data_IF_350929483427
#
_entry.id   IF_350929483427
#
_cell.length_a   1.000
_cell.length_b   1.000
_cell.length_c   1.000
_cell.angle_alpha   90.00
_cell.angle_beta   90.00
_cell.angle_gamma   90.00
#
_symmetry.space_group_name_H-M   'P 1'
#
loop_
_entity.id
_entity.type
_entity.pdbx_description
1 polymer ?
#
# COMPACT_ATOMS: atom_id res chain seq x y z
N UNK A 1 -1.87 9.01 14.71
CA UNK A 1 -1.52 7.97 13.81
C UNK A 1 0.22 7.82 14.37
N UNK A 2 0.38 6.45 14.06
CA UNK A 2 1.74 6.39 14.56
C UNK A 2 2.89 6.46 13.60
N UNK A 3 3.94 6.76 14.36
CA UNK A 3 5.43 6.94 13.68
C UNK A 3 5.27 6.13 12.07
N UNK A 4 5.08 4.62 12.07
CA UNK A 4 5.45 3.65 11.02
C UNK A 4 3.97 4.34 10.19
N UNK A 5 2.86 4.38 10.41
CA UNK A 5 1.93 4.56 10.02
C UNK A 5 2.13 5.66 8.91
N UNK A 6 2.53 6.84 9.69
CA UNK A 6 2.75 7.92 9.06
C UNK A 6 3.60 8.06 7.94
N UNK A 7 5.05 7.14 8.04
CA UNK A 7 6.21 6.91 7.58
C UNK A 7 5.67 6.14 5.77
N UNK A 8 4.75 5.33 6.11
CA UNK A 8 4.35 4.42 5.09
C UNK A 8 3.82 5.09 3.89
N UNK A 9 2.77 6.26 4.85
CA UNK A 9 1.78 6.34 4.10
C UNK A 9 2.74 7.91 3.23
N UNK A 10 3.74 8.53 3.62
CA UNK A 10 4.80 9.78 3.82
C UNK A 10 5.37 8.78 1.95
N UNK A 11 6.23 7.56 2.27
CA UNK A 11 6.98 7.01 1.17
C UNK A 11 6.25 6.53 0.17
N UNK A 12 5.22 6.28 0.36
CA UNK A 12 3.66 5.87 -0.65
C UNK A 12 3.74 6.78 -1.44
N UNK A 13 3.24 8.36 -1.04
CA UNK A 13 2.65 9.57 -1.56
C UNK A 13 3.89 9.90 -2.73
N UNK A 14 5.38 9.61 -1.93
CA UNK A 14 6.57 9.67 -2.60
C UNK A 14 6.35 9.63 -4.17
N UNK A 15 6.61 8.24 -3.95
CA UNK A 15 6.15 7.38 -5.34
C UNK A 15 4.84 7.02 -5.92
N UNK A 16 4.08 7.51 -5.66
CA UNK A 16 2.88 7.80 -6.34
C UNK A 16 2.70 8.56 -7.42
N UNK A 17 4.33 9.57 -7.71
CA UNK A 17 3.63 10.63 -8.63
C UNK A 17 2.94 11.64 -8.46
N UNK A 18 2.65 11.82 -7.12
CA UNK A 18 1.20 13.05 -7.01
C UNK A 18 -0.20 13.13 -7.86
N UNK A 19 -0.10 11.76 -8.04
CA UNK A 19 -1.25 11.06 -9.03
C UNK A 19 -2.05 10.33 -8.09
N UNK A 20 -3.85 9.88 -8.48
CA UNK A 20 -4.75 9.33 -7.60
C UNK A 20 -4.60 7.83 -8.89
N UNK A 21 -3.94 6.96 -8.03
CA UNK A 21 -3.55 5.52 -9.46
C UNK A 21 -4.99 5.19 -9.85
N UNK A 22 -6.24 5.42 -9.08
CA UNK A 22 -7.21 4.54 -9.63
C UNK A 22 -7.58 5.68 -11.00
N UNK A 23 -7.88 6.62 -10.84
CA UNK A 23 -8.44 7.88 -11.75
C UNK A 23 -7.63 8.58 -12.51
N UNK A 24 -6.32 8.66 -11.60
CA UNK A 24 -5.44 9.79 -12.70
C UNK A 24 -5.33 10.55 -12.32
N UNK A 25 -6.15 11.30 -11.13
CA UNK A 25 -6.38 12.79 -10.90
C UNK A 25 -5.12 13.44 -10.10
N UNK A 26 -4.78 14.46 -10.27
CA UNK A 26 -3.93 15.00 -9.48
C UNK A 26 -4.02 15.49 -8.12
N UNK A 27 -3.10 15.25 -7.20
CA UNK A 27 -3.71 15.25 -6.10
C UNK A 27 -2.88 16.52 -5.06
N UNK A 28 -3.56 17.36 -4.55
CA UNK A 28 -2.96 18.09 -3.33
C UNK A 28 -2.59 17.69 -1.94
N UNK A 29 -2.29 18.20 -1.30
CA UNK A 29 -1.35 18.37 0.20
C UNK A 29 -2.72 17.51 0.86
N UNK A 30 -3.79 18.09 0.42
CA UNK A 30 -4.98 17.92 1.62
C UNK A 30 -6.61 17.42 1.01
N UNK A 31 -6.09 16.52 -0.13
CA UNK A 31 -7.07 15.85 -0.88
C UNK A 31 -6.44 14.20 -1.63
N UNK A 32 -5.69 13.48 -0.57
CA UNK A 32 -5.26 12.20 -1.00
C UNK A 32 -5.42 11.47 -0.04
N UNK A 33 -5.73 10.37 0.04
CA UNK A 33 -6.00 9.27 1.45
C UNK A 33 -4.85 8.08 0.27
N UNK A 34 -4.37 7.21 1.52
CA UNK A 34 -3.66 6.03 1.76
C UNK A 34 -4.49 4.83 1.99
N UNK A 35 -4.87 3.90 0.93
CA UNK A 35 -5.93 3.14 0.57
C UNK A 35 -4.64 2.16 1.06
N UNK A 36 -5.33 1.05 2.10
CA UNK A 36 -4.54 -0.57 1.97
C UNK A 36 -4.97 -0.95 1.14
N UNK A 37 -4.50 -1.66 0.10
CA UNK A 37 -4.64 -2.88 -0.71
C UNK A 37 -5.03 -4.23 0.06
N UNK A 38 -4.19 -4.72 0.84
CA UNK A 38 -4.24 -6.37 1.50
C UNK A 38 -5.08 -4.85 3.04
N UNK A 39 -6.46 -5.51 3.49
CA UNK A 39 -6.70 -4.51 4.67
C UNK A 39 -6.01 -4.96 6.04
N UNK A 40 -5.66 -3.38 6.78
CA UNK A 40 -5.24 -3.80 8.02
C UNK A 40 -6.12 -4.38 9.15
N UNK A 41 -6.52 -5.75 8.89
CA UNK A 41 -7.16 -6.34 10.06
C UNK A 41 -5.99 -7.45 10.99
N UNK A 42 -6.80 -7.65 12.05
CA UNK A 42 -5.59 -8.74 12.89
C UNK A 42 -5.64 -10.20 11.77
N UNK A 43 -6.31 -11.02 11.13
CA UNK A 43 -6.91 -11.54 10.10
C UNK A 43 -5.64 -11.84 9.39
N UNK A 44 -5.46 -10.78 8.89
CA UNK A 44 -4.74 -10.77 7.68
C UNK A 44 -2.95 -10.57 7.76
N UNK A 45 -2.66 -9.43 9.14
CA UNK A 45 -1.53 -9.45 10.21
C UNK A 45 -1.23 -10.50 10.72
N UNK A 46 -1.80 -11.83 10.53
CA UNK A 46 -1.48 -13.11 11.20
C UNK A 46 -1.37 -14.01 9.81
N UNK A 47 -2.24 -13.30 9.00
CA UNK A 47 -1.58 -14.56 7.40
C UNK A 47 -0.55 -13.94 6.73
N UNK A 48 -0.52 -12.41 6.56
CA UNK A 48 -0.06 -12.15 5.21
C UNK A 48 1.54 -11.70 6.07
N UNK A 49 1.72 -11.60 7.61
CA UNK A 49 2.54 -10.51 7.82
C UNK A 49 2.80 -9.10 8.58
N UNK A 50 3.06 -8.58 9.47
CA UNK A 50 2.83 -7.12 9.60
C UNK A 50 4.04 -6.31 8.37
N UNK A 51 5.08 -7.19 8.10
CA UNK A 51 6.11 -6.27 7.06
C UNK A 51 5.01 -6.30 5.99
N UNK A 52 4.13 -7.48 5.17
CA UNK A 52 3.01 -6.77 4.04
C UNK A 52 2.11 -5.77 4.56
N UNK A 53 1.54 -5.65 5.29
CA UNK A 53 0.62 -4.88 5.67
C UNK A 53 1.09 -3.29 6.09
N UNK A 54 2.40 -3.06 6.51
CA UNK A 54 2.69 -2.09 6.79
C UNK A 54 3.91 -1.72 6.00
N UNK A 55 3.24 -2.33 4.72
CA UNK A 55 4.58 -1.84 3.88
C UNK A 55 4.36 -0.92 2.73
N UNK A 56 5.24 0.28 2.56
CA UNK A 56 4.84 0.85 1.20
C UNK A 56 4.19 0.41 -0.09
N UNK A 57 4.47 -0.07 -0.58
CA UNK A 57 3.75 -0.90 -1.39
C UNK A 57 2.19 -1.65 -1.42
N UNK A 58 1.91 -1.97 0.18
CA UNK A 58 0.70 -2.18 0.61
C UNK A 58 -0.41 -1.16 0.48
N UNK A 59 0.34 0.67 0.09
CA UNK A 59 -0.63 1.32 0.19
C UNK A 59 -0.49 1.96 -0.92
N UNK A 60 -2.01 2.21 -1.44
CA UNK A 60 -2.26 2.91 -2.64
C UNK A 60 -2.58 4.51 -2.20
N UNK A 61 -2.12 4.88 -3.35
CA UNK A 61 -2.33 6.81 -3.17
C UNK A 61 -3.71 7.33 -3.77
N UNK A 62 -4.56 6.96 -3.03
CA UNK A 62 -5.89 8.11 -4.17
C UNK A 62 -6.45 9.04 -3.64
N UNK A 63 -7.54 9.57 -4.79
CA UNK A 63 -8.08 10.76 -4.23
C UNK A 63 -9.31 10.77 -3.29
N UNK A 64 -10.37 9.87 -3.21
CA UNK A 64 -11.38 9.92 -2.47
C UNK A 64 -11.84 8.60 -1.67
N UNK A 65 -12.47 8.08 -1.01
CA UNK A 65 -12.81 6.99 -0.28
C UNK A 65 -13.26 6.06 -1.58
N UNK A 66 -13.94 6.63 -2.66
CA UNK A 66 -14.51 5.85 -3.96
C UNK A 66 -13.66 4.97 -4.41
N UNK A 67 -11.93 5.90 -4.80
CA UNK A 67 -11.34 5.23 -4.96
C UNK A 67 -10.42 4.20 -4.30
N UNK A 68 -10.43 4.51 -3.09
CA UNK A 68 -10.11 3.77 -1.74
C UNK A 68 -10.46 2.21 -1.86
N UNK A 69 -11.82 2.09 -1.91
CA UNK A 69 -12.44 1.24 -1.81
C UNK A 69 -12.32 0.44 -3.55
N UNK A 70 -11.72 0.66 -4.35
CA UNK A 70 -11.56 0.09 -5.90
C UNK A 70 -10.01 -0.90 -5.55
N UNK A 71 -9.51 0.17 -4.88
CA UNK A 71 -7.58 -0.51 -4.66
C UNK A 71 -7.66 -1.71 -3.39
N UNK A 72 -8.95 -1.79 -3.16
CA UNK A 72 -8.81 -3.21 -2.05
C UNK A 72 -9.21 -4.33 -2.85
N UNK A 73 -7.79 -5.20 -2.41
CA UNK A 73 -7.92 -6.81 -3.00
C UNK A 73 -9.12 -7.60 -2.78
N UNK A 74 -9.53 -7.41 -1.46
CA UNK A 74 -10.36 -7.97 -0.63
C UNK A 74 -9.34 -9.75 -0.60
N UNK A 75 -10.61 -10.85 -0.44
CA UNK A 75 -10.39 -12.09 -0.41
C UNK A 75 -9.34 -12.85 -1.78
N UNK A 76 -9.14 -12.06 -2.74
CA UNK A 76 -8.56 -12.36 -3.64
C UNK A 76 -6.68 -12.99 -3.35
N UNK A 77 -6.88 -14.21 -2.76
CA UNK A 77 -5.57 -14.97 -2.59
C UNK A 77 -4.91 -14.37 -3.42
N UNK A 78 -4.88 -15.00 -5.22
CA UNK A 78 -3.74 -14.95 -5.68
C UNK A 78 -3.34 -13.64 -5.68
N UNK A 79 -4.08 -11.99 -5.98
CA UNK A 79 -3.52 -11.00 -5.88
C UNK A 79 -2.83 -10.57 -4.81
N UNK A 80 -3.20 -11.33 -3.49
CA UNK A 80 -2.32 -10.85 -2.39
C UNK A 80 -0.89 -11.87 -2.09
N UNK A 81 -1.20 -12.90 -2.65
CA UNK A 81 -0.08 -13.40 -3.22
C UNK A 81 0.88 -13.07 -4.11
N UNK A 82 0.42 -12.07 -5.16
CA UNK A 82 1.27 -11.40 -6.44
C UNK A 82 1.94 -10.04 -5.63
N UNK A 83 1.02 -9.28 -4.41
CA UNK A 83 2.01 -8.41 -3.75
C UNK A 83 2.61 -8.72 -3.03
N UNK A 84 2.43 -9.69 -2.24
CA UNK A 84 3.59 -10.12 -1.05
C UNK A 84 4.86 -10.59 -1.90
N UNK A 85 4.68 -11.84 -3.31
CA UNK A 85 6.49 -11.62 -4.23
C UNK A 85 6.61 -9.82 -3.92
N UNK A 86 5.81 -9.43 -4.44
CA UNK A 86 6.32 -7.98 -4.99
C UNK A 86 7.05 -7.25 -4.16
N UNK A 87 6.05 -7.39 -2.80
CA UNK A 87 7.05 -6.36 -1.75
C UNK A 87 8.57 -7.79 -1.46
N UNK A 88 8.60 -8.65 -1.37
CA UNK A 88 9.94 -9.42 -1.12
C UNK A 88 10.62 -9.22 -2.35
N UNK A 89 10.12 -9.13 -3.33
CA UNK A 89 11.51 -8.99 -4.39
C UNK A 89 11.87 -7.24 -4.17
N UNK A 90 11.14 -6.36 -3.68
CA UNK A 90 11.71 -4.86 -3.81
C UNK A 90 12.50 -5.16 -2.04
N UNK A 91 12.47 -5.85 -1.47
CA UNK A 91 13.06 -6.23 -0.05
C UNK A 91 14.32 -6.43 -0.58
N UNK A 92 14.38 -7.76 -1.25
CA UNK A 92 15.65 -8.28 -1.67
C UNK A 92 16.50 -7.34 -2.59
N UNK A 93 15.95 -6.59 -3.71
CA UNK A 93 16.68 -5.72 -4.28
C UNK A 93 17.12 -4.54 -3.33
N UNK A 94 16.63 -4.32 -1.92
CA UNK A 94 16.89 -2.95 -1.71
C UNK A 94 17.77 -3.47 -0.45
N UNK A 95 18.19 -4.79 -0.59
CA UNK A 95 19.15 -5.54 0.82
C UNK A 95 20.04 -6.45 0.21
N UNK A 96 20.35 -5.96 -0.80
CA UNK A 96 21.35 -7.50 -1.53
C UNK A 96 22.08 -8.12 -0.87
N UNK A 97 21.81 -9.11 -0.66
CA UNK A 97 23.14 -10.14 -0.01
C UNK A 97 24.24 -10.07 -0.55
N UNK A 98 25.10 -9.28 -0.34
CA UNK A 98 26.40 -9.31 -1.15
C UNK A 98 27.12 -10.49 -0.96
#
# INVERSE_FOLDING_TARGET
MNKAETWQRQYALAISGGVCEVCGKTLTPSTWQGAHRIANTKPNRTKWGSWVIDHPLNIAIVCSLKCNHICNIGYDEGACLKLVQRIAQRELLRFPEG
#
